data_IF_765834755484
#
_entry.id   IF_765834755484
#
_cell.length_a   1.000
_cell.length_b   1.000
_cell.length_c   1.000
_cell.angle_alpha   90.00
_cell.angle_beta   90.00
_cell.angle_gamma   90.00
#
_symmetry.space_group_name_H-M   'P 1'
#
loop_
_entity.id
_entity.type
_entity.pdbx_description
1 polymer ?
#
# COMPACT_ATOMS: atom_id res chain seq x y z
N UNK A 1 -9.34 14.81 -8.81
CA UNK A 1 -10.16 13.53 -8.43
C UNK A 1 -11.85 14.25 -8.85
N UNK A 2 -12.31 13.22 -9.57
CA UNK A 2 -14.00 14.02 -9.90
C UNK A 2 -14.23 13.07 -8.41
N UNK A 3 -15.92 13.54 -8.22
CA UNK A 3 -16.67 12.85 -7.55
C UNK A 3 -16.87 11.49 -7.47
N UNK A 4 -16.95 10.76 -8.66
CA UNK A 4 -17.58 9.48 -8.78
C UNK A 4 -15.76 8.61 -8.30
N UNK A 5 -14.44 9.72 -8.42
CA UNK A 5 -13.41 8.88 -8.24
C UNK A 5 -12.85 9.06 -6.91
N UNK A 6 -13.45 9.85 -6.38
CA UNK A 6 -13.33 10.02 -4.79
C UNK A 6 -14.58 8.71 -3.87
N UNK A 7 -15.76 8.55 -4.59
CA UNK A 7 -16.74 7.41 -4.44
C UNK A 7 -16.27 6.22 -3.93
N UNK A 8 -15.58 5.57 -5.23
CA UNK A 8 -14.96 4.28 -5.57
C UNK A 8 -13.60 4.61 -4.74
N UNK A 9 -13.00 5.27 -4.30
CA UNK A 9 -11.81 5.39 -3.34
C UNK A 9 -12.27 4.79 -2.31
N UNK A 10 -13.38 5.88 -1.61
CA UNK A 10 -14.02 5.81 -0.18
C UNK A 10 -14.50 4.36 -0.08
N UNK A 11 -15.36 3.61 -1.45
CA UNK A 11 -15.95 2.39 -1.04
C UNK A 11 -14.67 0.84 -0.83
N UNK A 12 -14.12 1.32 -1.66
CA UNK A 12 -12.85 0.28 -1.95
C UNK A 12 -12.14 0.19 -0.70
N UNK A 13 -11.00 1.32 0.04
CA UNK A 13 -10.30 1.77 0.95
C UNK A 13 -11.15 2.07 2.02
N UNK A 14 -12.05 2.83 2.12
CA UNK A 14 -12.42 2.98 3.47
C UNK A 14 -13.20 2.21 4.05
N UNK A 15 -14.61 2.29 3.09
CA UNK A 15 -15.77 1.04 3.55
C UNK A 15 -15.15 -0.31 3.90
N UNK A 16 -14.23 -0.84 3.31
CA UNK A 16 -14.00 -2.44 3.02
C UNK A 16 -13.29 -2.47 4.26
N UNK A 17 -11.95 -1.17 4.07
CA UNK A 17 -11.66 -1.73 5.71
C UNK A 17 -11.92 -1.54 7.01
N UNK A 18 -13.07 -0.78 7.12
CA UNK A 18 -14.08 -0.76 8.54
C UNK A 18 -14.46 -2.43 8.91
N UNK A 19 -15.03 -3.13 7.20
CA UNK A 19 -15.54 -4.35 7.80
C UNK A 19 -14.10 -5.91 7.16
N UNK A 20 -13.36 -5.04 6.91
CA UNK A 20 -12.03 -5.78 7.24
C UNK A 20 -11.67 -6.02 8.76
N UNK A 21 -11.77 -4.68 9.39
CA UNK A 21 -11.29 -4.90 10.99
C UNK A 21 -12.59 -5.66 11.21
N UNK A 22 -14.31 -5.37 11.42
CA UNK A 22 -14.80 -6.43 11.91
C UNK A 22 -14.87 -7.72 11.84
N UNK A 23 -14.33 -7.96 10.27
CA UNK A 23 -14.07 -9.65 10.47
C UNK A 23 -13.03 -10.33 11.18
N UNK A 24 -11.66 -9.82 10.67
CA UNK A 24 -10.15 -9.80 12.13
C UNK A 24 -10.65 -9.45 13.42
N UNK A 25 -11.77 -8.64 13.71
CA UNK A 25 -11.97 -9.41 15.18
C UNK A 25 -12.83 -10.37 15.48
N UNK A 26 -13.28 -10.67 14.19
CA UNK A 26 -14.53 -11.83 14.91
C UNK A 26 -13.96 -13.45 14.59
N UNK A 27 -12.64 -12.97 13.99
CA UNK A 27 -11.54 -14.36 13.71
C UNK A 27 -10.77 -14.51 14.37
N UNK A 28 -10.26 -13.89 14.65
CA UNK A 28 -8.99 -13.40 15.73
C UNK A 28 -8.19 -12.72 15.01
N UNK A 29 -6.88 -11.97 16.37
CA UNK A 29 -5.98 -11.07 15.64
C UNK A 29 -4.83 -11.71 14.66
N UNK A 30 -5.00 -12.91 14.46
CA UNK A 30 -3.57 -13.46 13.41
C UNK A 30 -3.94 -13.50 12.07
N UNK A 31 -5.20 -12.86 12.13
CA UNK A 31 -5.85 -12.78 10.97
C UNK A 31 -5.04 -11.41 10.17
N UNK A 32 -4.97 -10.46 10.88
CA UNK A 32 -5.06 -8.81 10.51
C UNK A 32 -3.69 -8.37 9.69
N UNK A 33 -2.24 -8.89 10.14
CA UNK A 33 -1.77 -8.82 9.12
C UNK A 33 -1.94 -9.24 7.70
N UNK A 34 -2.37 -10.61 7.37
CA UNK A 34 -2.46 -11.17 5.90
C UNK A 34 -4.23 -10.28 5.52
N UNK A 35 -4.58 -10.11 6.26
CA UNK A 35 -6.20 -9.42 5.49
C UNK A 35 -5.46 -7.72 5.46
N UNK A 36 -5.05 -7.07 6.03
CA UNK A 36 -4.02 -5.43 5.76
C UNK A 36 -3.08 -5.50 5.13
N UNK A 37 -2.44 -6.73 4.61
CA UNK A 37 -1.70 -6.60 3.51
C UNK A 37 -2.19 -6.45 2.31
N UNK A 38 -3.55 -6.67 2.27
CA UNK A 38 -4.35 -6.71 0.85
C UNK A 38 -3.59 -5.55 -0.47
N UNK A 39 -3.22 -5.72 -1.38
CA UNK A 39 -2.80 -4.50 -2.60
C UNK A 39 -1.77 -3.93 -1.91
N UNK A 40 -0.63 -4.55 -1.19
CA UNK A 40 0.68 -4.33 -0.44
C UNK A 40 1.83 -5.61 -1.11
N UNK A 41 1.50 -6.64 -1.87
CA UNK A 41 2.15 -7.56 -1.90
C UNK A 41 2.17 -8.83 -1.26
N UNK A 42 3.20 -9.51 -1.19
CA UNK A 42 3.15 -10.90 -0.88
C UNK A 42 3.96 -10.45 0.42
N UNK A 43 3.85 -11.75 1.34
CA UNK A 43 4.92 -11.47 2.74
C UNK A 43 6.31 -11.79 1.89
N UNK A 44 6.49 -12.26 0.60
CA UNK A 44 8.15 -12.09 -0.10
C UNK A 44 8.64 -10.84 -0.25
N UNK A 45 7.51 -10.10 -0.68
CA UNK A 45 7.58 -8.93 -0.97
C UNK A 45 8.04 -7.90 0.04
N UNK A 46 6.95 -7.57 1.03
CA UNK A 46 7.37 -7.02 2.01
C UNK A 46 8.85 -7.43 2.92
N UNK A 47 9.40 -8.47 3.00
CA UNK A 47 10.64 -8.77 3.38
C UNK A 47 11.81 -8.56 2.43
N UNK A 48 11.20 -8.76 1.31
CA UNK A 48 12.48 -7.70 0.02
C UNK A 48 12.73 -6.49 0.03
N UNK A 49 12.00 -5.58 0.42
CA UNK A 49 12.16 -4.70 0.86
C UNK A 49 12.30 -4.49 1.82
N UNK A 50 11.99 -4.90 3.29
CA UNK A 50 12.81 -4.72 4.41
C UNK A 50 13.82 -4.66 4.95
N UNK A 51 14.57 -6.11 3.97
CA UNK A 51 15.59 -5.85 4.07
C UNK A 51 16.53 -5.35 3.29
N UNK A 52 16.39 -4.34 2.34
CA UNK A 52 17.20 -3.26 1.82
C UNK A 52 16.97 -2.10 2.05
N UNK A 53 16.05 -1.65 2.95
CA UNK A 53 15.76 -0.54 3.67
C UNK A 53 16.85 -0.07 4.97
N UNK A 54 17.76 -1.27 5.35
CA UNK A 54 18.49 -1.10 6.34
C UNK A 54 18.32 -0.49 7.29
N UNK A 55 16.82 -1.39 7.87
CA UNK A 55 16.75 -0.96 9.25
C UNK A 55 17.00 -1.65 10.19
N UNK A 56 17.22 -1.07 11.28
CA UNK A 56 17.47 -1.31 12.65
C UNK A 56 16.50 -1.13 13.30
N UNK A 57 16.43 -2.00 14.95
CA UNK A 57 15.51 -1.78 15.91
C UNK A 57 15.39 -0.15 16.38
N UNK A 58 13.76 0.29 16.21
CA UNK A 58 13.96 1.62 16.52
C UNK A 58 14.15 2.50 15.10
N UNK A 59 14.08 2.23 14.24
CA UNK A 59 14.19 3.29 13.29
C UNK A 59 12.83 3.63 13.07
N UNK A 60 12.71 4.84 12.64
CA UNK A 60 11.73 5.67 12.60
C UNK A 60 11.10 5.18 10.80
N UNK A 61 10.00 4.76 10.65
CA UNK A 61 9.41 4.05 9.15
C UNK A 61 7.90 5.03 9.03
N UNK A 62 7.74 5.35 8.48
CA UNK A 62 6.59 5.86 7.59
C UNK A 62 6.09 4.55 6.70
N UNK A 63 4.66 4.55 6.61
CA UNK A 63 4.19 3.75 6.04
C UNK A 63 2.61 4.58 5.14
N UNK A 64 3.42 5.21 4.08
CA UNK A 64 2.29 5.92 3.34
C UNK A 64 1.16 5.36 2.71
N UNK A 65 0.11 5.52 2.65
CA UNK A 65 -1.46 4.76 2.01
C UNK A 65 -1.59 3.29 2.88
N UNK A 66 -1.04 3.49 3.80
CA UNK A 66 -0.84 2.27 4.88
C UNK A 66 -1.89 1.27 5.35
N UNK A 67 -3.10 2.15 4.39
CA UNK A 67 -4.52 1.24 4.66
C UNK A 67 -5.03 0.71 5.89
N UNK A 68 -5.22 -0.80 6.19
CA UNK A 68 -5.20 -0.99 7.62
C UNK A 68 -3.76 -1.39 8.41
N UNK A 69 -2.85 -1.09 7.72
CA UNK A 69 -1.83 -1.17 8.42
C UNK A 69 -1.05 -2.41 8.58
N UNK A 70 -1.69 -2.99 7.84
CA UNK A 70 -1.18 -4.67 7.39
C UNK A 70 0.66 -4.94 7.42
N UNK A 71 1.47 -4.03 6.24
CA UNK A 71 2.55 -3.64 6.21
C UNK A 71 3.30 -3.28 7.12
N UNK A 72 3.00 -2.07 7.88
CA UNK A 72 3.18 -1.74 9.36
C UNK A 72 3.42 -2.61 9.96
N UNK A 73 2.68 -3.17 10.77
CA UNK A 73 2.60 -3.86 11.70
C UNK A 73 3.31 -5.69 11.28
N UNK A 74 3.26 -5.60 10.41
CA UNK A 74 4.37 -6.75 9.97
C UNK A 74 5.85 -6.39 10.38
N UNK A 75 6.08 -5.11 9.91
CA UNK A 75 7.45 -4.73 9.67
C UNK A 75 7.71 -4.54 11.52
N UNK A 76 6.80 -3.82 12.14
CA UNK A 76 7.22 -3.92 13.36
C UNK A 76 7.59 -5.14 14.03
N UNK A 77 6.69 -6.20 14.12
CA UNK A 77 7.03 -7.42 14.01
C UNK A 77 8.30 -8.22 14.12
N UNK A 78 8.56 -7.70 13.11
CA UNK A 78 9.47 -8.46 12.32
C UNK A 78 11.10 -7.90 12.40
N UNK A 79 11.22 -6.35 12.87
CA UNK A 79 12.25 -5.43 12.82
C UNK A 79 12.06 -4.57 14.24
N UNK A 80 11.21 -4.80 14.56
CA UNK A 80 11.61 -3.72 15.67
C UNK A 80 11.40 -2.55 15.77
N UNK A 81 11.25 -1.86 14.75
CA UNK A 81 10.96 -0.52 14.72
C UNK A 81 9.76 0.29 14.67
N UNK A 82 9.98 1.77 14.27
CA UNK A 82 8.80 2.55 15.21
C UNK A 82 8.22 3.22 14.15
N UNK A 83 7.05 2.15 13.35
CA UNK A 83 6.09 2.94 12.22
C UNK A 83 5.61 3.51 12.67
N UNK A 84 4.81 4.81 11.47
CA UNK A 84 3.96 5.68 11.38
C UNK A 84 3.03 5.24 10.36
N UNK A 85 1.72 5.53 10.12
CA UNK A 85 0.96 5.33 8.93
C UNK A 85 0.04 6.68 8.51
N UNK A 86 0.08 6.90 7.56
CA UNK A 86 -0.09 8.01 6.85
C UNK A 86 -1.54 7.46 6.05
N UNK A 87 -2.75 7.71 6.22
CA UNK A 87 -3.84 7.22 5.18
C UNK A 87 -4.81 8.18 5.04
N UNK A 88 -5.21 8.04 3.55
CA UNK A 88 -6.48 9.53 3.58
C UNK A 88 -7.56 9.09 3.89
N UNK A 89 -8.38 7.52 3.70
CA UNK A 89 -9.29 6.92 4.67
C UNK A 89 -9.73 7.06 6.01
N UNK A 90 -10.23 7.70 6.40
CA UNK A 90 -10.47 7.91 7.87
C UNK A 90 -10.49 6.38 8.64
N UNK A 91 -11.86 5.68 8.20
CA UNK A 91 -11.88 4.62 8.73
C UNK A 91 -10.56 3.58 8.69
N UNK A 92 -9.61 3.38 7.70
CA UNK A 92 -8.94 2.88 7.19
C UNK A 92 -7.67 3.06 8.80
N UNK A 93 -6.87 4.25 8.62
CA UNK A 93 -6.44 4.92 9.72
C UNK A 93 -6.62 4.37 11.10
N UNK A 94 -7.95 4.46 11.26
CA UNK A 94 -8.60 4.39 12.33
C UNK A 94 -8.58 2.41 12.63
N UNK A 95 -8.67 1.96 11.56
CA UNK A 95 -8.92 0.76 11.63
C UNK A 95 -7.02 0.09 12.06
N UNK A 96 -6.56 0.72 11.49
CA UNK A 96 -4.20 0.53 11.49
C UNK A 96 -4.29 0.99 12.78
N UNK A 97 -4.87 1.66 13.84
CA UNK A 97 -4.61 1.44 15.16
C UNK A 97 -4.91 1.09 16.20
N UNK A 98 -6.56 0.25 15.73
CA UNK A 98 -7.23 -0.44 16.54
C UNK A 98 -6.43 -1.71 16.32
N UNK A 99 -6.04 -2.66 15.20
CA UNK A 99 -5.43 -3.70 15.15
C UNK A 99 -4.41 -3.60 15.30
N UNK A 100 -2.98 -2.69 15.41
CA UNK A 100 -1.84 -2.55 15.99
C UNK A 100 -1.76 -1.51 16.34
N UNK A 101 -2.22 -1.15 17.52
CA UNK A 101 -2.28 0.18 18.20
C UNK A 101 -1.29 1.07 17.56
N UNK A 102 -0.57 1.28 16.11
CA UNK A 102 0.09 1.66 15.46
C UNK A 102 -0.77 3.09 15.46
N UNK A 103 0.48 4.42 15.47
CA UNK A 103 0.40 5.96 15.40
C UNK A 103 -0.28 6.00 13.87
N UNK A 104 -1.49 6.60 13.29
CA UNK A 104 -1.90 6.65 12.30
C UNK A 104 -2.77 7.99 12.15
N UNK A 105 -2.18 8.31 10.91
CA UNK A 105 -2.63 9.84 10.78
C UNK A 105 -3.62 10.16 9.05
N UNK A 106 -5.10 10.87 8.99
CA UNK A 106 -5.37 10.75 8.26
C UNK A 106 -4.51 11.95 7.09
N UNK A 107 -3.79 11.81 6.27
CA UNK A 107 -3.49 12.41 5.40
C UNK A 107 -3.61 11.78 3.73
N UNK A 108 -3.34 13.15 3.00
CA UNK A 108 -2.80 12.54 1.47
C UNK A 108 -1.21 12.69 1.42
N UNK A 109 -0.76 11.65 0.09
CA UNK A 109 0.35 11.09 -0.07
C UNK A 109 1.49 12.63 -0.32
N UNK A 110 0.88 13.31 -1.33
CA UNK A 110 1.01 14.66 -1.31
C UNK A 110 0.94 15.44 -0.38
N UNK A 111 0.65 15.45 0.52
CA UNK A 111 0.53 16.92 1.64
C UNK A 111 0.71 16.18 2.71
N UNK A 112 1.97 15.23 3.65
CA UNK A 112 2.17 14.66 4.65
C UNK A 112 2.42 15.64 5.85
N UNK A 113 1.36 15.44 6.90
CA UNK A 113 1.47 16.47 8.10
C UNK A 113 2.71 16.30 8.99
N UNK A 114 3.85 16.24 8.51
CA UNK A 114 5.70 15.65 9.16
C UNK A 114 6.36 16.67 9.39
N UNK A 115 7.31 16.60 9.71
CA UNK A 115 8.29 17.84 9.63
C UNK A 115 9.22 17.12 8.35
N UNK A 116 10.25 17.88 7.88
CA UNK A 116 11.51 17.34 7.06
C UNK A 116 12.38 16.06 7.79
N UNK A 117 12.96 15.78 7.21
CA UNK A 117 13.69 14.66 7.73
C UNK A 117 13.51 13.86 9.00
N UNK A 118 11.95 13.44 8.92
CA UNK A 118 11.47 13.11 10.29
C UNK A 118 11.45 11.56 10.92
N UNK A 119 11.73 11.26 8.71
CA UNK A 119 11.94 8.95 9.46
C UNK A 119 13.07 8.89 8.52
N UNK A 120 13.73 8.04 8.96
CA UNK A 120 14.97 7.44 8.74
C UNK A 120 14.94 6.11 7.30
N UNK A 121 13.29 5.72 7.16
CA UNK A 121 12.99 4.71 5.93
C UNK A 121 11.62 5.40 5.79
N UNK A 122 11.06 5.10 4.30
CA UNK A 122 9.49 4.98 4.18
C UNK A 122 9.36 3.59 3.38
N UNK A 123 8.15 3.26 3.17
CA UNK A 123 7.01 2.76 2.14
C UNK A 123 6.42 3.16 1.94
N UNK A 124 5.61 2.85 0.64
CA UNK A 124 4.78 3.50 -0.44
C UNK A 124 3.91 2.25 -1.25
N UNK A 125 3.27 1.80 -0.93
CA UNK A 125 2.69 0.18 -1.43
C UNK A 125 1.83 -0.36 -1.82
N UNK A 126 1.66 -0.02 -3.17
CA UNK A 126 -0.02 0.07 -4.17
C UNK A 126 -0.34 1.42 -4.23
N UNK A 127 0.18 2.55 -3.50
CA UNK A 127 0.06 3.91 -3.36
C UNK A 127 0.00 4.64 -4.89
N UNK A 128 1.24 4.86 -5.08
CA UNK A 128 1.79 5.78 -6.65
C UNK A 128 0.47 5.57 -7.72
N UNK A 129 0.12 3.96 -8.08
CA UNK A 129 -0.97 4.08 -9.24
C UNK A 129 -2.25 4.23 -8.49
N UNK A 130 -2.60 4.37 -7.64
CA UNK A 130 -4.10 5.63 -6.99
C UNK A 130 -4.18 7.08 -6.46
N UNK A 131 -3.27 7.65 -7.00
CA UNK A 131 -3.13 8.76 -6.96
C UNK A 131 -2.79 9.58 -8.11
N UNK A 132 -3.23 10.57 -8.85
CA UNK A 132 -3.18 11.26 -9.73
C UNK A 132 -1.83 12.51 -9.18
N UNK A 133 -1.50 12.56 -9.07
CA UNK A 133 0.02 13.33 -8.57
C UNK A 133 0.81 12.45 -7.81
N UNK A 134 1.73 11.59 -8.90
CA UNK A 134 2.67 10.87 -8.12
C UNK A 134 3.88 11.74 -7.98
N UNK A 135 4.16 12.82 -8.45
CA UNK A 135 5.42 13.45 -8.60
C UNK A 135 5.50 14.27 -6.98
N UNK A 136 4.05 14.87 -7.00
CA UNK A 136 3.99 15.26 -5.42
C UNK A 136 3.94 14.71 -4.26
N UNK A 137 3.54 13.05 -4.15
CA UNK A 137 3.37 11.89 -3.31
C UNK A 137 5.16 12.11 -3.22
N UNK A 138 6.11 11.77 -4.37
CA UNK A 138 7.31 11.24 -4.33
C UNK A 138 8.11 12.62 -3.38
N UNK A 139 7.76 13.54 -3.73
CA UNK A 139 8.33 15.28 -3.43
C UNK A 139 8.24 15.07 -1.71
N UNK A 140 6.67 14.68 -1.11
CA UNK A 140 6.62 14.71 0.33
C UNK A 140 7.33 13.37 0.50
N UNK A 141 7.69 12.60 -0.22
CA UNK A 141 8.07 11.15 0.40
C UNK A 141 9.57 11.46 0.91
N UNK A 142 10.12 12.55 -0.40
CA UNK A 142 11.73 12.74 -0.35
C UNK A 142 11.82 13.77 1.07
N UNK A 143 10.99 14.80 1.01
CA UNK A 143 10.97 15.70 2.43
C UNK A 143 11.08 15.59 3.43
N UNK A 144 10.19 13.95 3.94
CA UNK A 144 9.99 13.96 5.12
C UNK A 144 11.52 12.31 5.22
N UNK A 145 11.55 12.61 4.27
CA UNK A 145 12.57 11.45 4.90
C UNK A 145 14.34 12.03 4.95
N UNK A 146 14.97 11.98 5.98
CA UNK A 146 16.30 11.99 6.15
C UNK A 146 17.26 11.43 4.72
N UNK A 147 18.52 12.80 4.73
CA UNK A 147 19.41 12.47 3.60
C UNK A 147 20.34 10.94 3.84
N UNK A 148 19.85 10.19 2.69
CA UNK A 148 20.35 8.80 2.75
C UNK A 148 19.37 7.98 3.15
N UNK A 149 18.35 8.47 3.86
CA UNK A 149 17.07 7.58 4.02
C UNK A 149 16.72 6.71 2.75
N UNK A 150 15.99 5.58 3.46
CA UNK A 150 15.29 4.55 2.05
C UNK A 150 14.06 4.96 1.92
N UNK A 151 13.70 4.37 0.85
CA UNK A 151 12.22 4.64 0.50
C UNK A 151 11.74 3.60 -0.27
N UNK A 152 11.17 2.43 0.24
CA UNK A 152 10.64 1.15 -0.06
C UNK A 152 9.26 1.00 -1.26
N UNK A 153 9.50 0.39 -2.42
CA UNK A 153 8.23 1.04 -3.59
C UNK A 153 7.76 0.09 -3.94
N UNK A 154 5.97 -0.75 -3.56
CA UNK A 154 5.75 -1.30 -4.77
C UNK A 154 4.94 -0.78 -5.32
N UNK A 155 4.41 -1.34 -7.01
CA UNK A 155 3.73 0.08 -7.69
C UNK A 155 3.56 -1.46 -8.84
N UNK A 156 2.10 -1.05 -9.51
CA UNK A 156 2.12 -1.41 -10.40
C UNK A 156 2.25 -0.68 -11.42
N UNK A 157 2.93 -1.28 -12.66
CA UNK A 157 3.96 -0.31 -13.39
C UNK A 157 2.72 -1.11 -14.82
N UNK A 158 2.79 -0.39 -16.24
CA UNK A 158 1.95 -0.85 -17.43
C UNK A 158 3.25 -1.01 -18.31
N UNK A 159 3.19 -2.27 -19.06
CA UNK A 159 4.32 -2.47 -19.32
C UNK A 159 3.75 -2.13 -21.13
N UNK A 160 2.53 -1.81 -20.89
CA UNK A 160 2.02 -1.95 -22.35
C UNK A 160 0.78 -0.32 -22.59
N UNK A 161 0.35 -0.08 -23.49
CA UNK A 161 -0.84 0.80 -23.12
C UNK A 161 -2.13 -0.23 -22.71
N UNK A 162 -2.76 0.17 -21.79
CA UNK A 162 -3.94 -0.77 -21.13
C UNK A 162 -4.87 -0.16 -21.46
N UNK A 163 -5.68 -1.44 -22.32
CA UNK A 163 -7.15 -1.31 -22.74
C UNK A 163 -8.23 -0.64 -21.95
N UNK A 164 -9.01 0.02 -22.04
CA UNK A 164 -10.10 0.76 -21.35
C UNK A 164 -11.55 -0.11 -21.17
N UNK A 165 -11.93 -0.33 -20.07
CA UNK A 165 -11.90 0.89 -19.05
C UNK A 165 -10.83 0.24 -18.46
N UNK A 166 -10.55 1.50 -17.82
CA UNK A 166 -9.73 1.69 -16.78
C UNK A 166 -9.85 1.20 -15.25
N UNK A 167 -9.56 0.62 -14.19
CA UNK A 167 -9.62 0.79 -12.93
C UNK A 167 -10.40 2.18 -12.71
N UNK A 168 -11.21 2.48 -11.75
CA UNK A 168 -11.68 3.92 -11.58
C UNK A 168 -10.47 4.14 -10.31
N UNK A 169 -10.04 5.84 -10.56
CA UNK A 169 -8.89 6.45 -9.58
C UNK A 169 -7.58 5.60 -10.11
N UNK A 170 -7.46 4.90 -11.29
CA UNK A 170 -6.41 4.34 -11.42
C UNK A 170 -5.11 4.99 -11.89
N UNK A 171 -4.03 5.30 -12.25
CA UNK A 171 -3.10 5.58 -12.76
C UNK A 171 -1.66 4.91 -12.86
N UNK A 172 -1.59 4.16 -13.66
CA UNK A 172 -0.66 3.33 -14.26
C UNK A 172 0.91 4.05 -14.68
N UNK A 173 1.60 4.13 -14.38
CA UNK A 173 2.79 4.55 -15.08
C UNK A 173 3.53 3.41 -15.74
N UNK A 174 4.32 3.21 -16.90
CA UNK A 174 5.49 2.61 -17.09
C UNK A 174 6.78 2.72 -15.85
N UNK A 175 7.34 2.00 -15.99
CA UNK A 175 8.69 1.38 -15.13
C UNK A 175 9.45 2.97 -15.76
N UNK A 176 9.84 3.27 -16.92
CA UNK A 176 10.28 4.24 -17.62
C UNK A 176 9.88 5.64 -16.85
N UNK A 177 8.16 5.81 -16.67
CA UNK A 177 7.91 7.21 -16.00
C UNK A 177 8.42 6.95 -14.45
N UNK A 178 7.82 5.94 -13.96
CA UNK A 178 8.55 5.63 -12.28
C UNK A 178 10.02 6.39 -12.25
N UNK A 179 10.81 5.68 -13.08
CA UNK A 179 11.98 6.21 -13.19
C UNK A 179 12.53 7.89 -13.10
N UNK A 180 11.95 8.12 -13.94
CA UNK A 180 11.96 9.76 -14.27
C UNK A 180 10.94 10.58 -13.00
N UNK A 181 10.26 9.94 -12.09
CA UNK A 181 9.61 10.70 -11.53
C UNK A 181 10.54 10.71 -9.64
N UNK A 182 11.21 9.08 -9.55
CA UNK A 182 12.33 9.37 -8.93
C UNK A 182 13.15 10.34 -8.64
N UNK A 183 13.84 9.96 -10.05
CA UNK A 183 15.36 10.83 -10.00
C UNK A 183 14.45 12.25 -9.84
N UNK A 184 13.60 12.92 -11.00
CA UNK A 184 13.18 14.52 -10.21
C UNK A 184 12.78 14.73 -8.95
N UNK A 185 12.32 13.53 -8.20
CA UNK A 185 11.96 13.93 -6.83
C UNK A 185 13.46 13.81 -5.93
N UNK A 186 14.81 13.22 -6.45
CA UNK A 186 15.45 13.52 -6.05
C UNK A 186 16.26 12.20 -5.50
N UNK A 187 15.61 11.00 -5.73
CA UNK A 187 15.77 9.85 -5.14
C UNK A 187 16.39 8.96 -6.20
N UNK A 188 17.81 8.32 -5.65
CA UNK A 188 18.94 7.60 -6.72
C UNK A 188 18.48 6.29 -6.27
N UNK A 189 17.71 5.56 -7.22
CA UNK A 189 17.35 4.41 -7.52
C UNK A 189 18.40 3.29 -7.14
N UNK A 190 18.35 2.22 -5.87
CA UNK A 190 19.50 1.17 -5.78
C UNK A 190 19.58 -0.19 -6.30
N UNK A 191 17.89 -0.58 -6.63
CA UNK A 191 17.70 -1.99 -6.76
C UNK A 191 16.15 -1.66 -7.34
N UNK A 192 15.61 -2.87 -8.13
CA UNK A 192 14.56 -3.20 -9.04
C UNK A 192 14.45 -4.68 -9.17
N UNK A 193 13.32 -4.96 -9.07
CA UNK A 193 12.86 -6.53 -8.97
C UNK A 193 11.35 -6.30 -9.44
N UNK A 194 11.03 -7.57 -9.95
CA UNK A 194 9.65 -8.27 -10.33
C UNK A 194 9.39 -8.73 -8.36
N UNK A 195 8.11 -8.34 -8.26
CA UNK A 195 7.46 -9.12 -7.11
C UNK A 195 6.61 -10.19 -7.50
N UNK A 196 6.70 -11.24 -6.70
CA UNK A 196 5.80 -12.72 -6.77
C UNK A 196 4.44 -12.09 -6.09
N UNK A 197 3.36 -12.11 -6.38
CA UNK A 197 2.46 -11.56 -5.18
C UNK A 197 1.99 -13.04 -4.48
N UNK A 198 2.15 -14.08 -5.42
CA UNK A 198 1.97 -15.54 -4.59
C UNK A 198 3.26 -16.29 -3.68
N UNK A 199 4.30 -15.11 -3.58
CA UNK A 199 5.29 -15.62 -2.68
C UNK A 199 4.75 -14.96 -1.00
N UNK A 200 4.04 -16.21 -0.69
CA UNK A 200 3.72 -15.81 1.08
C UNK A 200 3.37 -17.30 1.17
N UNK A 201 3.76 -17.71 2.72
CA UNK A 201 3.19 -19.01 3.30
C UNK A 201 1.56 -19.55 3.47
N UNK A 202 1.35 -20.30 3.03
CA UNK A 202 -0.28 -21.16 2.71
C UNK A 202 -1.10 -20.59 3.83
N UNK A 203 -0.54 -20.34 4.98
CA UNK A 203 -1.50 -19.85 6.20
C UNK A 203 -1.64 -18.51 6.13
N UNK A 204 -0.87 -17.52 5.58
CA UNK A 204 -0.82 -16.25 5.16
C UNK A 204 -2.18 -16.31 4.13
N UNK A 205 -2.02 -17.00 3.21
CA UNK A 205 -3.56 -16.78 2.21
C UNK A 205 -4.83 -17.09 2.71
N UNK A 206 -4.49 -18.81 3.72
CA UNK A 206 -5.85 -18.78 4.07
C UNK A 206 -6.16 -17.93 5.10
N UNK A 207 -5.66 -17.23 6.11
CA UNK A 207 -5.88 -16.19 6.99
C UNK A 207 -6.54 -14.97 6.08
N UNK A 208 -5.85 -14.45 5.00
CA UNK A 208 -6.50 -13.66 4.25
C UNK A 208 -8.03 -13.85 3.81
N UNK A 209 -7.79 -14.96 3.04
CA UNK A 209 -8.92 -15.65 2.61
C UNK A 209 -10.35 -15.85 3.20
N UNK A 210 -10.07 -16.51 4.63
CA UNK A 210 -11.15 -16.20 5.83
C UNK A 210 -11.52 -14.97 6.07
N UNK A 211 -10.91 -14.26 6.25
CA UNK A 211 -11.40 -12.45 5.84
C UNK A 211 -12.15 -11.62 5.20
N UNK A 212 -11.83 -12.17 3.60
CA UNK A 212 -12.80 -12.30 2.68
C UNK A 212 -13.65 -12.87 2.47
N UNK A 213 -14.10 -14.19 2.94
CA UNK A 213 -15.01 -15.01 3.55
C UNK A 213 -16.16 -14.37 4.35
N UNK A 214 -15.60 -14.20 5.35
CA UNK A 214 -16.27 -13.10 6.51
C UNK A 214 -17.39 -12.04 5.85
N UNK A 215 -15.91 -10.87 5.46
CA UNK A 215 -16.65 -9.62 4.71
C UNK A 215 -17.73 -9.96 3.77
N UNK A 216 -17.66 -10.81 2.53
CA UNK A 216 -18.38 -11.22 1.67
C UNK A 216 -19.69 -12.02 2.43
N UNK A 217 -19.60 -12.58 2.82
CA UNK A 217 -20.89 -13.63 4.02
C UNK A 217 -21.90 -12.20 4.38
N UNK A 218 -21.09 -11.56 4.54
CA UNK A 218 -21.67 -10.10 5.54
C UNK A 218 -22.79 -9.13 4.56
N UNK A 219 -21.88 -8.68 3.58
CA UNK A 219 -21.68 -7.68 2.68
C UNK A 219 -21.79 -8.11 0.63
N UNK A 220 -21.78 -8.71 0.51
CA UNK A 220 -21.95 -9.32 -1.23
C UNK A 220 -23.19 -8.70 -1.55
N UNK A 221 -24.37 -8.20 -0.66
CA UNK A 221 -25.33 -7.30 -1.55
C UNK A 221 -25.19 -6.20 -1.21
N UNK A 222 -24.06 -5.98 -0.33
CA UNK A 222 -24.19 -4.21 -0.31
C UNK A 222 -23.37 -4.00 -2.28
N UNK A 223 -24.08 -2.31 -2.52
CA UNK A 223 -23.15 -1.92 -3.61
C UNK A 223 -21.91 -1.58 -4.03
N UNK A 224 -21.65 -1.08 -2.55
CA UNK A 224 -20.08 -0.67 -2.88
C UNK A 224 -19.19 -1.80 -2.25
N UNK A 225 -19.14 -2.98 -1.53
CA UNK A 225 -18.61 -4.06 -1.72
C UNK A 225 -18.45 -4.75 -3.29
N UNK A 226 -19.52 -4.35 -4.24
CA UNK A 226 -19.55 -5.13 -5.46
C UNK A 226 -18.92 -3.61 -6.26
N UNK A 227 -18.77 -2.82 -6.12
CA UNK A 227 -17.62 -1.92 -6.79
C UNK A 227 -16.31 -2.22 -6.61
N UNK A 228 -16.14 -2.58 -5.27
CA UNK A 228 -15.11 -2.73 -4.74
C UNK A 228 -14.77 -4.53 -5.47
N UNK A 229 -14.94 -5.41 -5.23
CA UNK A 229 -14.91 -5.99 -5.88
C UNK A 229 -14.56 -6.28 -7.42
N UNK A 230 -15.65 -5.48 -8.18
CA UNK A 230 -15.13 -5.12 -9.99
C UNK A 230 -13.94 -4.37 -10.19
N UNK A 231 -13.20 -4.28 -8.89
CA UNK A 231 -12.10 -2.78 -9.52
C UNK A 231 -10.83 -3.90 -9.27
N UNK A 232 -11.25 -4.54 -8.18
CA UNK A 232 -10.10 -5.39 -7.51
C UNK A 232 -9.95 -6.77 -8.76
N UNK A 233 -11.07 -6.90 -9.66
CA UNK A 233 -11.21 -7.93 -10.69
C UNK A 233 -10.44 -7.22 -11.92
N UNK A 234 -10.88 -6.04 -12.29
CA UNK A 234 -10.46 -5.13 -13.01
C UNK A 234 -8.56 -5.27 -13.19
N UNK A 235 -8.31 -5.10 -11.93
CA UNK A 235 -6.53 -4.88 -11.93
C UNK A 235 -6.37 -6.24 -11.74
N UNK A 236 -6.52 -7.43 -11.02
CA UNK A 236 -6.11 -8.81 -11.33
C UNK A 236 -6.72 -9.11 -12.42
N UNK A 237 -7.05 -9.05 -13.53
CA UNK A 237 -7.39 -8.53 -15.13
C UNK A 237 -5.89 -8.54 -15.57
N UNK A 238 -5.77 -7.26 -15.51
CA UNK A 238 -4.51 -6.82 -16.19
C UNK A 238 -3.01 -7.16 -15.63
N UNK A 239 -2.85 -7.64 -14.59
CA UNK A 239 -2.01 -8.45 -13.83
C UNK A 239 -1.58 -10.25 -14.63
N UNK A 240 -3.00 -10.55 -14.82
CA UNK A 240 -3.22 -12.13 -15.22
C UNK A 240 -2.48 -11.77 -16.80
N UNK A 241 -3.24 -10.72 -17.78
CA UNK A 241 -3.19 -10.96 -19.02
C UNK A 241 -1.85 -10.23 -19.25
N UNK A 242 -0.08 -9.76 -17.88
CA UNK A 242 0.54 -9.18 -18.23
C UNK A 242 0.71 -8.12 -18.80
N UNK A 243 -0.49 -7.34 -18.62
CA UNK A 243 -0.44 -5.91 -19.25
C UNK A 243 -0.12 -4.87 -17.65
N UNK A 244 -0.18 -5.13 -16.59
CA UNK A 244 0.62 -4.70 -15.31
C UNK A 244 1.29 -6.09 -14.64
N UNK A 245 2.49 -5.07 -14.05
CA UNK A 245 3.75 -5.97 -13.52
C UNK A 245 3.66 -5.26 -12.31
N UNK A 246 3.56 -6.39 -11.01
CA UNK A 246 3.77 -5.83 -9.70
C UNK A 246 5.92 -5.61 -9.66
N UNK A 247 6.02 -4.20 -9.70
CA UNK A 247 7.57 -3.68 -9.56
C UNK A 247 7.44 -3.14 -8.05
N UNK A 248 8.87 -3.65 -7.69
CA UNK A 248 9.40 -3.46 -6.68
C UNK A 248 10.56 -2.43 -6.71
N UNK A 249 11.03 -1.27 -5.97
CA UNK A 249 11.96 -0.78 -5.58
C UNK A 249 12.32 0.12 -4.69
N UNK A 250 13.58 0.54 -4.64
CA UNK A 250 14.39 0.55 -3.27
C UNK A 250 14.69 2.25 -3.54
N UNK A 251 14.99 3.18 -3.31
CA UNK A 251 14.93 4.76 -3.68
C UNK A 251 16.02 4.87 -2.49
N UNK A 252 17.18 5.89 -2.40
CA UNK A 252 17.79 6.29 -1.75
C UNK A 252 17.48 7.98 -1.74
N UNK A 253 17.34 8.72 -0.62
CA UNK A 253 17.08 10.26 -0.68
C UNK A 253 18.42 10.85 -0.83
N UNK A 254 18.41 11.65 -1.59
CA UNK A 254 19.81 12.05 -2.14
C UNK A 254 19.66 13.62 -1.38
#
# INVERSE_FOLDING_TARGET
MSELESEAMEAEFGTVAGWTEEAVRTLGTDHAIPAGCRGSGSEGALRWLADRLELTAGSRVLDDGAGLGGPAGWLVADRGVRAVCAEPMHEAARAAHRLFGLPSVAALAQELPFASAAFDAAWCLGVLCTTSDQAGALAELRRVLADGGRLGLLVFVADRPLPPPLPEGNDFPSEEQLRRLLDEAGFRLREAATADLGDSPPEWADRADAVDTEVARRHRHDPRWQQAQEQSRRVGRLLSDGALRPWLGIGEAC
#
